data_IF_343361938349
#
_entry.id   IF_343361938349
#
_cell.length_a   1.000
_cell.length_b   1.000
_cell.length_c   1.000
_cell.angle_alpha   90.00
_cell.angle_beta   90.00
_cell.angle_gamma   90.00
#
_symmetry.space_group_name_H-M   'P 1'
#
loop_
_entity.id
_entity.type
_entity.pdbx_description
1 polymer ?
#
# COMPACT_ATOMS: atom_id res chain seq x y z
N UNK A 1 28.16 -15.62 2.22
CA UNK A 1 28.05 -15.41 1.09
C UNK A 1 26.56 -15.72 1.15
N UNK A 2 25.68 -14.33 0.10
CA UNK A 2 24.37 -13.99 -0.11
C UNK A 2 23.95 -15.11 -0.94
N UNK A 3 23.27 -16.00 -0.96
CA UNK A 3 22.23 -17.07 -1.15
C UNK A 3 21.83 -16.47 -2.62
N UNK A 4 22.40 -16.71 -3.35
CA UNK A 4 21.79 -16.28 -5.02
C UNK A 4 20.56 -17.06 -5.40
N UNK A 5 20.11 -18.19 -4.88
CA UNK A 5 18.90 -18.99 -4.94
C UNK A 5 17.90 -19.50 -4.09
N UNK A 6 16.77 -18.70 -4.91
CA UNK A 6 15.83 -18.54 -3.41
C UNK A 6 14.34 -19.53 -4.00
N UNK A 7 13.38 -19.87 -3.49
CA UNK A 7 12.67 -20.84 -3.57
C UNK A 7 11.56 -19.55 -4.70
N UNK A 8 10.69 -18.72 -4.38
CA UNK A 8 10.13 -17.18 -4.46
C UNK A 8 10.77 -16.43 -4.31
N UNK A 9 11.15 -15.49 -5.38
CA UNK A 9 11.16 -14.18 -5.92
C UNK A 9 9.67 -13.36 -6.11
N UNK A 10 9.91 -12.48 -4.87
CA UNK A 10 8.84 -11.25 -4.97
C UNK A 10 8.87 -10.09 -5.73
N UNK A 11 8.38 -9.61 -6.92
CA UNK A 11 8.79 -8.55 -7.40
C UNK A 11 8.14 -7.49 -6.56
N UNK A 12 8.22 -6.17 -5.92
CA UNK A 12 7.28 -5.99 -5.26
C UNK A 12 7.15 -5.76 -3.89
N UNK A 13 7.04 -5.12 -2.79
CA UNK A 13 6.74 -4.79 -1.49
C UNK A 13 5.20 -4.16 -1.00
N UNK A 14 4.70 -4.05 -1.85
CA UNK A 14 3.12 -4.26 -1.48
C UNK A 14 2.06 -4.94 -0.94
N UNK A 15 1.05 -4.62 -1.00
CA UNK A 15 0.12 -5.79 -0.21
C UNK A 15 -0.09 -6.92 -0.68
N UNK A 16 -0.01 -7.47 -1.97
CA UNK A 16 0.51 -8.65 -2.25
C UNK A 16 1.60 -9.15 -2.37
N UNK A 17 2.51 -8.52 -1.82
CA UNK A 17 4.19 -9.10 -2.01
C UNK A 17 4.23 -9.20 -0.52
N UNK A 18 3.91 -8.57 0.07
CA UNK A 18 4.03 -8.44 1.46
C UNK A 18 3.10 -9.66 2.50
N UNK A 19 1.93 -9.86 1.63
CA UNK A 19 1.27 -11.17 2.45
C UNK A 19 1.63 -12.56 1.80
N UNK A 20 2.09 -12.21 0.50
CA UNK A 20 3.02 -13.42 -0.22
C UNK A 20 4.36 -13.84 0.75
N UNK A 21 4.85 -13.09 0.76
CA UNK A 21 6.12 -13.43 1.85
C UNK A 21 6.03 -14.05 2.88
N UNK A 22 4.65 -13.28 3.45
CA UNK A 22 4.29 -14.08 4.83
C UNK A 22 4.34 -15.64 4.83
N UNK A 23 2.89 -15.63 3.67
CA UNK A 23 2.41 -16.89 4.05
C UNK A 23 3.30 -18.09 3.02
N UNK A 24 4.71 -18.16 2.14
CA UNK A 24 5.39 -18.08 1.90
C UNK A 24 7.08 -18.70 2.96
N UNK A 25 7.08 -17.75 4.03
CA UNK A 25 7.91 -18.03 4.88
C UNK A 25 7.23 -18.61 5.87
N UNK A 26 6.06 -18.50 6.27
CA UNK A 26 5.28 -19.61 7.02
C UNK A 26 5.31 -21.45 6.91
N UNK A 27 5.78 -21.06 5.46
CA UNK A 27 6.11 -23.21 4.79
C UNK A 27 6.93 -23.15 4.91
N UNK A 28 7.68 -22.28 5.46
CA UNK A 28 9.49 -22.67 5.43
C UNK A 28 9.96 -22.54 3.98
N UNK A 29 9.40 -21.52 2.77
CA UNK A 29 10.18 -21.68 1.26
C UNK A 29 11.00 -20.09 1.98
N UNK A 30 12.15 -20.39 1.40
CA UNK A 30 13.42 -19.63 1.03
C UNK A 30 12.60 -18.22 -0.14
N UNK A 31 12.51 -16.86 1.08
CA UNK A 31 11.89 -15.61 -0.31
C UNK A 31 12.84 -14.70 -0.19
N UNK A 32 12.51 -14.23 -1.39
CA UNK A 32 13.46 -12.70 -1.57
C UNK A 32 12.49 -12.20 -1.99
N UNK A 33 11.84 -10.44 -1.40
CA UNK A 33 11.13 -9.29 -1.73
C UNK A 33 12.60 -8.45 -2.45
N UNK A 34 11.66 -8.06 -3.54
CA UNK A 34 12.67 -7.09 -4.17
C UNK A 34 11.46 -5.75 -4.47
N UNK A 35 11.96 -4.75 -3.88
CA UNK A 35 11.40 -3.52 -3.86
C UNK A 35 12.53 -2.10 -4.35
N UNK A 36 11.84 -1.16 -5.22
CA UNK A 36 12.36 -0.18 -5.73
C UNK A 36 12.52 0.71 -5.17
N UNK A 37 11.78 0.87 -4.27
CA UNK A 37 11.72 2.15 -3.01
C UNK A 37 12.96 1.87 -2.28
N UNK A 38 12.93 3.06 -1.52
CA UNK A 38 13.82 2.78 0.12
C UNK A 38 12.65 1.92 0.98
N UNK A 39 13.39 1.42 1.92
CA UNK A 39 12.69 1.85 3.52
C UNK A 39 12.76 2.98 3.89
N UNK A 40 11.71 3.17 4.81
CA UNK A 40 11.45 3.94 5.69
C UNK A 40 11.57 3.87 6.84
N UNK A 41 12.13 4.74 7.39
CA UNK A 41 11.89 5.06 9.51
C UNK A 41 11.21 6.01 9.75
N UNK A 42 10.80 6.38 10.70
CA UNK A 42 9.92 7.25 10.80
C UNK A 42 10.11 8.87 10.71
N UNK A 43 12.18 9.04 11.24
CA UNK A 43 12.45 9.79 10.78
C UNK A 43 12.63 10.31 9.51
N UNK A 44 12.41 10.03 8.48
CA UNK A 44 12.76 9.73 7.29
C UNK A 44 11.49 10.35 6.76
N UNK A 45 10.10 10.29 7.36
CA UNK A 45 8.80 10.95 6.71
C UNK A 45 8.70 12.31 6.70
N UNK A 46 8.74 13.38 5.79
CA UNK A 46 8.62 14.80 5.67
C UNK A 46 7.35 15.25 6.65
N UNK A 47 7.49 16.30 7.32
CA UNK A 47 6.71 16.99 8.18
C UNK A 47 5.47 17.71 7.31
N UNK A 48 5.57 17.71 6.26
CA UNK A 48 4.79 18.53 5.28
C UNK A 48 4.74 18.20 3.59
N UNK A 49 3.88 17.94 2.94
CA UNK A 49 4.13 17.59 1.60
C UNK A 49 5.29 18.62 0.65
N UNK A 50 5.10 19.84 1.43
CA UNK A 50 6.11 20.76 0.45
C UNK A 50 7.61 20.47 1.00
N UNK A 51 8.21 19.55 1.42
CA UNK A 51 9.20 18.90 1.35
C UNK A 51 9.54 18.05 -0.02
N UNK A 52 9.16 18.28 -1.07
CA UNK A 52 9.41 16.82 -2.22
C UNK A 52 10.38 16.23 -2.08
N UNK A 53 11.62 16.48 -1.59
CA UNK A 53 12.50 16.01 -1.64
C UNK A 53 12.70 14.29 -1.24
N UNK A 54 12.18 15.17 -0.01
CA UNK A 54 11.72 13.65 0.83
C UNK A 54 10.06 12.96 0.54
N UNK A 55 9.39 13.95 0.26
CA UNK A 55 8.15 13.01 -0.17
C UNK A 55 7.97 12.59 -1.34
N UNK A 56 8.43 13.29 -2.60
CA UNK A 56 8.11 13.07 -4.25
C UNK A 56 9.12 11.63 -4.22
N UNK A 57 8.37 10.68 -5.35
CA UNK A 57 9.82 9.63 -5.82
C UNK A 57 9.76 10.35 -7.37
N UNK A 58 10.53 10.90 -7.63
CA UNK A 58 11.10 11.55 -8.98
C UNK A 58 12.12 11.60 -9.54
N UNK A 59 13.15 10.37 -9.57
CA UNK A 59 14.50 9.72 -9.84
C UNK A 59 15.24 10.75 -10.61
N UNK A 60 14.41 11.12 -11.43
CA UNK A 60 15.23 12.20 -12.60
C UNK A 60 15.60 13.29 -12.30
N UNK A 61 14.77 14.20 -11.16
CA UNK A 61 15.23 15.18 -9.92
C UNK A 61 16.05 14.46 -8.86
N UNK A 62 16.67 13.25 -8.89
CA UNK A 62 17.13 12.74 -7.72
C UNK A 62 16.20 13.16 -6.42
N UNK A 63 14.84 13.02 -6.33
CA UNK A 63 14.02 13.27 -5.48
C UNK A 63 13.26 11.48 -5.27
N UNK A 64 14.33 10.90 -4.03
CA UNK A 64 13.53 9.63 -3.54
C UNK A 64 12.77 9.20 -2.12
N UNK A 65 11.85 9.70 -2.40
CA UNK A 65 10.95 9.87 -1.44
C UNK A 65 9.87 8.88 -1.92
N UNK A 66 8.75 8.53 -1.16
CA UNK A 66 7.88 7.46 -1.13
C UNK A 66 6.35 7.56 -2.32
N UNK A 67 6.25 9.25 -2.43
CA UNK A 67 4.64 9.31 -3.00
C UNK A 67 5.14 9.52 -4.62
N UNK A 68 4.43 8.69 -5.74
CA UNK A 68 4.57 8.89 -6.84
C UNK A 68 3.01 9.33 -7.22
N UNK A 69 3.35 9.83 -8.04
CA UNK A 69 1.81 11.24 -8.88
C UNK A 69 2.71 10.24 -10.40
N UNK A 70 1.51 9.78 -11.16
CA UNK A 70 1.56 9.04 -12.35
C UNK A 70 0.44 10.19 -13.08
N UNK A 71 0.38 10.87 -14.33
CA UNK A 71 -0.45 11.77 -15.04
C UNK A 71 -0.51 11.22 -16.70
N UNK A 72 -1.87 11.03 -16.74
CA UNK A 72 -2.56 10.11 -18.50
C UNK A 72 -3.12 11.19 -18.66
N UNK A 73 -4.04 11.17 -19.54
CA UNK A 73 -4.48 11.84 -20.29
C UNK A 73 -5.96 12.06 -19.43
N UNK A 74 -6.57 11.43 -18.78
CA UNK A 74 -7.97 11.63 -18.32
C UNK A 74 -7.65 11.00 -16.57
N UNK A 75 -6.57 10.55 -16.23
CA UNK A 75 -6.41 10.32 -14.56
C UNK A 75 -5.28 10.41 -14.40
N UNK A 76 -5.41 11.17 -13.35
CA UNK A 76 -4.43 11.26 -11.73
C UNK A 76 -3.67 10.09 -11.05
N UNK A 77 -3.09 9.40 -11.42
CA UNK A 77 -2.50 7.51 -10.19
C UNK A 77 -1.55 8.64 -9.10
N UNK A 78 -2.24 8.95 -7.75
CA UNK A 78 -1.10 8.58 -6.67
C UNK A 78 -0.80 6.78 -6.38
N UNK A 79 0.42 6.73 -5.88
CA UNK A 79 1.02 5.66 -5.70
C UNK A 79 2.24 5.31 -4.39
N UNK A 80 2.08 4.49 -3.87
CA UNK A 80 3.64 4.54 -2.72
C UNK A 80 4.63 3.73 -3.43
N UNK A 81 5.97 4.13 -2.73
CA UNK A 81 6.93 3.59 -3.54
C UNK A 81 8.18 3.47 -2.41
N UNK A 82 8.03 2.02 -1.89
CA UNK A 82 9.49 2.16 -0.76
C UNK A 82 8.59 0.46 0.06
N UNK A 83 9.48 0.10 0.93
CA UNK A 83 9.27 -1.25 1.30
C UNK A 83 8.27 -0.94 1.96
N UNK A 84 6.49 -1.68 1.77
CA UNK A 84 5.47 -1.81 2.19
C UNK A 84 4.25 -0.91 1.09
N UNK A 85 4.91 -0.70 -0.22
CA UNK A 85 4.56 -0.23 -1.10
C UNK A 85 2.84 0.90 -1.09
N UNK A 86 2.14 0.90 -1.35
CA UNK A 86 0.84 1.52 -0.85
C UNK A 86 0.55 1.93 0.38
N UNK A 87 0.57 1.23 1.18
CA UNK A 87 0.79 0.91 2.83
C UNK A 87 1.22 2.16 3.15
N UNK A 88 2.70 2.82 2.58
CA UNK A 88 3.42 3.95 3.04
C UNK A 88 2.24 5.74 2.68
N UNK A 89 1.47 5.38 1.85
CA UNK A 89 1.07 6.71 1.24
C UNK A 89 -0.25 6.53 1.19
N UNK A 90 -1.60 5.05 1.63
CA UNK A 90 -2.98 5.39 1.82
C UNK A 90 -3.56 5.75 3.10
N UNK A 91 -4.84 6.05 3.64
CA UNK A 91 -5.53 7.21 4.10
C UNK A 91 -5.48 6.20 5.55
N UNK A 92 -5.46 5.09 5.30
CA UNK A 92 -5.28 3.90 6.31
C UNK A 92 -6.88 2.94 6.71
N UNK A 93 -8.13 3.55 6.14
CA UNK A 93 -9.15 2.92 5.86
C UNK A 93 -9.17 2.07 5.09
N UNK A 94 -9.78 0.81 5.85
CA UNK A 94 -10.00 -0.40 5.31
C UNK A 94 -11.59 -0.81 5.85
N UNK A 95 -12.35 -0.35 4.56
CA UNK A 95 -13.55 -1.28 4.22
C UNK A 95 -13.76 -2.41 3.88
N UNK A 96 -14.97 -3.14 4.55
CA UNK A 96 -15.09 -4.40 3.84
C UNK A 96 -16.04 -4.33 2.73
N UNK A 97 -16.35 -4.69 1.33
CA UNK A 97 -16.97 -4.70 0.20
C UNK A 97 -18.53 -4.43 0.54
N UNK A 98 -19.35 -4.00 0.27
CA UNK A 98 -20.73 -4.50 0.38
C UNK A 98 -20.91 -5.46 -0.82
N UNK A 99 -22.20 -6.28 -0.37
CA UNK A 99 -22.31 -7.01 -1.30
C UNK A 99 -22.47 -6.73 -2.98
N UNK A 100 -23.12 -5.60 -2.88
CA UNK A 100 -23.18 -5.56 -4.65
C UNK A 100 -21.57 -5.81 -5.96
N UNK A 101 -20.79 -5.49 -4.90
CA UNK A 101 -19.11 -5.39 -5.17
C UNK A 101 -19.20 -6.87 -5.73
N UNK A 102 -19.61 -8.30 -5.04
CA UNK A 102 -19.59 -9.25 -5.01
C UNK A 102 -20.37 -10.00 -5.99
N UNK A 103 -21.42 -9.43 -6.64
CA UNK A 103 -22.34 -9.58 -7.87
C UNK A 103 -22.25 -8.73 -8.95
N UNK A 104 -21.28 -7.96 -9.26
CA UNK A 104 -20.19 -7.71 -10.62
C UNK A 104 -20.60 -8.15 -11.62
N UNK A 105 -21.19 -7.92 -12.88
CA UNK A 105 -20.80 -8.59 -13.59
C UNK A 105 -19.92 -9.10 -14.29
N UNK A 106 -18.73 -8.05 -14.15
CA UNK A 106 -17.32 -8.00 -14.45
C UNK A 106 -16.82 -8.99 -14.00
N UNK A 107 -17.30 -9.90 -12.90
CA UNK A 107 -15.89 -11.17 -12.20
C UNK A 107 -17.12 -12.13 -11.40
N UNK A 108 -18.35 -11.95 -11.39
CA UNK A 108 -19.27 -12.54 -10.68
C UNK A 108 -19.47 -13.84 -11.20
N UNK A 109 -19.36 -14.15 -12.45
CA UNK A 109 -19.59 -15.44 -13.31
C UNK A 109 -18.29 -16.26 -13.17
N UNK A 110 -17.48 -15.83 -12.63
CA UNK A 110 -16.02 -16.75 -12.42
C UNK A 110 -15.80 -17.37 -11.03
N UNK A 111 -16.38 -17.25 -10.18
CA UNK A 111 -16.26 -17.58 -9.00
C UNK A 111 -17.53 -16.96 -7.79
N UNK A 112 -17.80 -17.67 -6.59
CA UNK A 112 -18.68 -16.97 -6.15
C UNK A 112 -17.65 -15.92 -4.72
N UNK A 113 -17.18 -14.97 -5.54
CA UNK A 113 -16.46 -14.27 -4.22
C UNK A 113 -16.86 -13.72 -2.99
N UNK A 114 -17.78 -14.00 -2.43
CA UNK A 114 -18.14 -13.53 -1.27
C UNK A 114 -17.98 -14.66 -0.22
N UNK A 115 -18.32 -15.86 -0.46
CA UNK A 115 -17.88 -17.04 -0.16
C UNK A 115 -15.77 -17.38 -0.06
N UNK A 116 -15.66 -17.43 -0.88
CA UNK A 116 -13.88 -17.20 -1.00
C UNK A 116 -13.27 -15.92 -0.69
N UNK A 117 -13.76 -15.05 -0.37
CA UNK A 117 -13.03 -13.59 0.42
C UNK A 117 -13.77 -13.31 1.91
N UNK A 118 -14.57 -13.45 2.11
CA UNK A 118 -15.22 -13.68 3.51
C UNK A 118 -14.00 -14.01 4.78
N UNK A 119 -13.79 -15.41 4.28
CA UNK A 119 -12.43 -15.79 5.49
C UNK A 119 -11.62 -15.20 5.86
N UNK A 120 -11.23 -14.65 4.61
CA UNK A 120 -9.84 -13.46 4.71
C UNK A 120 -9.90 -12.57 5.30
N UNK A 121 -11.42 -11.18 5.27
CA UNK A 121 -11.73 -10.18 5.78
C UNK A 121 -11.07 -10.08 7.22
N UNK A 122 -11.62 -10.33 8.53
CA UNK A 122 -11.26 -10.63 9.24
C UNK A 122 -9.62 -10.75 9.69
N UNK A 123 -9.24 -11.84 8.76
CA UNK A 123 -7.39 -11.97 9.05
C UNK A 123 -6.85 -10.82 8.58
N UNK A 124 -7.27 -10.14 7.27
CA UNK A 124 -6.34 -9.21 7.00
C UNK A 124 -7.03 -7.55 8.07
N UNK A 125 -7.75 -7.37 8.52
CA UNK A 125 -7.97 -6.63 9.33
C UNK A 125 -7.60 -6.85 10.87
N UNK A 126 -7.27 -8.05 11.01
CA UNK A 126 -6.75 -8.18 12.44
C UNK A 126 -4.80 -7.66 12.11
N UNK A 127 -4.28 -8.40 10.85
CA UNK A 127 -2.89 -8.24 10.29
C UNK A 127 -2.57 -6.77 10.13
N UNK A 128 -3.42 -5.69 10.11
CA UNK A 128 -3.35 -4.67 9.45
C UNK A 128 -3.80 -4.14 10.98
N UNK A 129 -3.94 -4.74 12.14
CA UNK A 129 -4.86 -4.05 13.04
C UNK A 129 -5.75 -2.86 12.88
N UNK A 130 -6.70 -3.07 12.20
CA UNK A 130 -7.98 -2.47 12.04
C UNK A 130 -8.26 -2.11 13.85
N UNK A 131 -9.03 -0.56 13.38
CA UNK A 131 -9.62 -0.32 14.56
C UNK A 131 -10.40 1.11 14.24
N UNK A 132 -11.76 0.87 15.09
CA UNK A 132 -12.28 1.70 14.53
C UNK A 132 -12.13 3.41 15.10
N UNK A 133 -11.96 4.07 14.11
CA UNK A 133 -11.42 5.84 14.31
C UNK A 133 -12.42 6.03 15.85
N UNK A 134 -11.63 6.26 16.64
CA UNK A 134 -12.18 7.12 18.20
C UNK A 134 -12.74 8.24 18.20
N UNK A 135 -12.16 9.29 17.02
CA UNK A 135 -12.40 10.53 17.44
C UNK A 135 -12.87 11.33 16.24
N UNK A 136 -14.26 11.52 15.67
CA UNK A 136 -14.42 12.46 15.34
C UNK A 136 -13.61 14.07 15.37
N UNK A 137 -13.62 14.71 14.00
CA UNK A 137 -13.30 16.05 13.73
C UNK A 137 -14.21 17.19 13.07
N UNK A 138 -14.00 18.05 12.66
CA UNK A 138 -14.36 18.91 12.21
C UNK A 138 -15.00 18.67 10.90
N UNK A 139 -14.25 18.06 9.73
CA UNK A 139 -14.91 17.51 8.04
C UNK A 139 -15.58 16.33 8.57
N UNK A 140 -15.44 15.35 10.06
CA UNK A 140 -16.13 13.88 9.82
C UNK A 140 -17.37 14.77 10.17
N UNK A 141 -17.33 15.89 11.33
CA UNK A 141 -18.78 16.36 11.57
C UNK A 141 -19.26 17.10 10.70
N UNK A 142 -18.58 17.69 10.21
CA UNK A 142 -19.81 18.33 8.64
C UNK A 142 -20.30 17.21 7.90
N UNK A 143 -19.32 16.06 7.50
CA UNK A 143 -19.76 15.00 6.84
C UNK A 143 -21.30 14.34 7.52
N UNK A 144 -21.23 14.13 8.67
CA UNK A 144 -22.63 13.88 9.49
C UNK A 144 -23.66 14.85 9.72
N UNK A 145 -23.06 15.99 9.63
CA UNK A 145 -24.31 16.89 9.18
C UNK A 145 -25.09 16.81 7.31
N UNK A 146 -23.89 16.35 7.12
CA UNK A 146 -24.77 16.57 5.21
C UNK A 146 -25.58 14.81 5.63
N UNK A 147 -25.08 14.15 6.51
CA UNK A 147 -25.94 12.67 6.34
C UNK A 147 -27.27 12.81 6.86
N UNK A 148 -27.48 14.19 7.31
CA UNK A 148 -28.92 14.72 8.58
C UNK A 148 -29.32 15.19 6.91
N UNK A 149 -29.13 16.07 6.29
CA UNK A 149 -29.38 16.72 5.61
C UNK A 149 -30.11 16.03 4.22
N UNK A 150 -29.29 14.37 3.95
CA UNK A 150 -29.59 14.13 2.92
C UNK A 150 -30.53 12.47 3.21
N UNK A 151 -31.04 12.75 4.71
CA UNK A 151 -31.78 11.51 5.64
C UNK A 151 -30.57 10.24 5.55
N UNK A 152 -29.94 10.22 5.47
CA UNK A 152 -29.17 9.40 5.26
C UNK A 152 -28.28 8.76 6.82
N UNK A 153 -28.43 9.65 8.26
CA UNK A 153 -27.67 9.02 9.18
C UNK A 153 -26.97 7.98 9.25
N UNK A 154 -27.86 6.67 9.16
CA UNK A 154 -27.86 5.54 9.30
C UNK A 154 -26.55 4.86 8.59
N UNK A 155 -26.42 5.81 7.35
CA UNK A 155 -25.30 5.38 6.47
C UNK A 155 -24.20 6.21 6.54
N UNK A 156 -23.73 6.59 7.70
CA UNK A 156 -22.76 7.77 7.81
C UNK A 156 -22.29 6.71 9.27
N UNK A 157 -20.69 6.36 9.63
CA UNK A 157 -19.91 5.82 10.12
C UNK A 157 -18.59 6.46 10.47
N UNK A 158 -17.68 6.65 11.73
CA UNK A 158 -16.65 6.43 12.29
C UNK A 158 -15.29 5.44 10.94
N UNK A 159 -14.92 5.50 10.35
CA UNK A 159 -13.86 4.27 9.73
C UNK A 159 -13.41 2.96 10.50
N UNK A 160 -12.86 2.58 9.99
CA UNK A 160 -11.86 1.16 10.42
C UNK A 160 -10.39 1.45 10.03
N UNK A 161 -9.87 1.95 10.69
CA UNK A 161 -8.48 2.39 10.06
C UNK A 161 -7.17 1.67 10.84
N UNK A 162 -6.10 1.41 10.12
CA UNK A 162 -4.79 0.79 10.15
C UNK A 162 -3.84 1.66 11.09
N UNK A 163 -4.68 1.96 12.47
CA UNK A 163 -3.50 2.97 13.67
C UNK A 163 -4.04 2.57 14.95
N UNK A 164 -2.95 2.14 15.46
CA UNK A 164 -2.94 2.21 17.07
C UNK A 164 -3.39 3.54 17.36
N UNK A 165 -4.00 3.19 18.89
CA UNK A 165 -4.60 3.96 18.74
C UNK A 165 -4.17 4.15 20.70
N UNK A 166 -2.89 3.89 20.82
CA UNK A 166 -1.97 3.90 22.29
C UNK A 166 -1.89 5.37 23.03
N UNK A 167 -1.21 5.39 23.83
CA UNK A 167 -0.81 6.28 24.49
C UNK A 167 0.47 7.54 23.23
N UNK A 168 0.09 8.71 22.88
CA UNK A 168 1.02 9.29 21.76
C UNK A 168 2.40 9.29 22.60
N UNK A 169 3.46 9.27 21.83
CA UNK A 169 4.88 9.60 22.34
C UNK A 169 5.27 8.64 23.69
N UNK A 170 4.40 7.53 24.11
CA UNK A 170 5.02 6.40 24.63
C UNK A 170 4.92 5.07 23.97
N UNK A 171 6.38 4.46 23.71
CA UNK A 171 6.65 3.24 23.27
C UNK A 171 6.12 2.35 23.95
N UNK A 172 5.57 1.47 22.41
CA UNK A 172 5.21 -0.04 23.90
C UNK A 172 5.30 -1.24 22.47
N UNK A 173 6.06 -2.27 23.51
CA UNK A 173 5.76 -3.32 22.42
C UNK A 173 4.81 -3.97 22.13
N UNK A 174 5.23 -4.74 21.21
CA UNK A 174 4.29 -5.17 20.14
C UNK A 174 2.28 -5.38 20.26
N UNK A 175 1.60 -4.55 20.29
CA UNK A 175 0.38 -4.68 20.53
C UNK A 175 -0.72 -5.60 19.58
N UNK A 176 0.05 -6.20 18.41
CA UNK A 176 -0.77 -7.23 17.72
C UNK A 176 -0.74 -8.54 17.63
N UNK A 177 0.94 -8.80 17.94
CA UNK A 177 1.39 -10.59 17.23
C UNK A 177 1.54 -11.09 18.77
N UNK A 178 1.23 -10.69 20.34
CA UNK A 178 1.24 -11.54 21.18
C UNK A 178 3.22 -11.31 21.32
N UNK A 179 4.21 -10.19 21.14
CA UNK A 179 5.00 -9.39 21.20
C UNK A 179 6.00 -10.10 20.41
N UNK A 180 5.69 -10.66 19.06
CA UNK A 180 6.28 -11.04 17.68
C UNK A 180 6.87 -10.00 17.08
N UNK A 181 5.74 -8.64 17.07
CA UNK A 181 5.49 -7.40 16.23
C UNK A 181 6.74 -6.64 16.63
N UNK A 182 6.53 -5.56 15.86
CA UNK A 182 7.79 -4.02 16.38
C UNK A 182 7.19 -3.07 17.10
N UNK A 183 8.06 -3.09 18.11
CA UNK A 183 7.25 -0.83 18.87
C UNK A 183 6.44 -0.60 18.61
N UNK A 184 5.19 0.01 18.27
CA UNK A 184 4.42 0.98 18.10
C UNK A 184 4.51 2.16 19.94
N UNK A 185 3.89 2.91 19.06
CA UNK A 185 3.83 4.57 20.30
C UNK A 185 2.44 4.71 19.24
N UNK A 186 1.71 5.56 20.09
CA UNK A 186 0.33 6.00 19.70
C UNK A 186 0.22 7.21 18.91
N UNK A 187 -1.12 6.89 18.39
CA UNK A 187 -1.69 7.95 17.14
C UNK A 187 -2.14 9.72 18.17
N UNK A 188 -1.10 10.66 17.48
CA UNK A 188 -1.34 11.47 18.47
C UNK A 188 -2.42 13.10 17.52
N UNK A 189 -2.76 12.01 16.38
CA UNK A 189 -4.36 12.84 15.75
C UNK A 189 -3.71 13.91 14.67
N UNK A 190 -2.41 13.73 14.06
CA UNK A 190 -1.93 14.70 13.55
C UNK A 190 -2.21 14.98 12.05
N UNK A 191 -3.18 14.34 11.32
CA UNK A 191 -3.41 14.43 9.86
C UNK A 191 -1.98 14.13 9.27
N UNK A 192 -1.37 13.47 9.62
CA UNK A 192 -0.06 12.87 8.38
C UNK A 192 0.09 11.66 7.86
N UNK A 193 -1.12 11.24 8.03
CA UNK A 193 -1.05 9.82 7.48
C UNK A 193 -0.31 9.59 5.90
N UNK A 194 -0.96 10.30 5.28
CA UNK A 194 -0.63 10.21 3.72
C UNK A 194 0.83 10.94 3.44
N UNK A 195 1.35 11.86 4.30
CA UNK A 195 2.75 11.94 4.26
C UNK A 195 3.39 11.00 4.92
N UNK A 196 3.52 10.02 5.50
CA UNK A 196 4.19 9.34 6.34
C UNK A 196 4.01 9.82 7.66
N UNK A 197 4.14 8.60 8.50
CA UNK A 197 3.64 8.09 10.00
C UNK A 197 5.03 8.53 10.59
N UNK A 198 5.56 9.67 11.30
CA UNK A 198 6.64 9.78 11.84
C UNK A 198 6.95 9.30 13.71
N UNK A 199 5.26 9.04 13.86
CA UNK A 199 4.79 8.57 15.19
C UNK A 199 5.06 7.12 15.31
N UNK A 200 5.49 6.36 14.29
CA UNK A 200 5.15 4.88 14.80
C UNK A 200 3.62 4.23 15.12
N UNK A 201 2.43 5.33 14.64
CA UNK A 201 1.39 4.55 15.21
C UNK A 201 0.57 4.35 13.57
N UNK A 202 0.79 4.63 12.38
CA UNK A 202 0.13 3.71 11.17
C UNK A 202 0.32 2.57 11.33
N UNK A 203 -0.21 1.38 10.81
CA UNK A 203 0.35 0.23 10.57
C UNK A 203 0.20 0.06 9.08
N UNK A 204 1.91 0.48 8.83
CA UNK A 204 2.39 -0.02 7.30
C UNK A 204 2.92 -1.52 7.34
N UNK A 205 2.69 -1.61 5.67
CA UNK A 205 3.21 -3.78 6.11
C UNK A 205 4.84 -3.41 6.51
N UNK A 206 5.46 -2.65 6.68
CA UNK A 206 7.01 -3.21 7.08
C UNK A 206 6.82 -3.75 8.69
N UNK A 207 5.53 -2.77 9.31
CA UNK A 207 5.41 -3.17 10.34
C UNK A 207 4.66 -4.14 11.45
N UNK A 208 4.36 -5.22 10.19
CA UNK A 208 3.00 -6.83 10.40
C UNK A 208 3.58 -7.71 9.30
N UNK A 209 2.79 -7.73 7.74
CA UNK A 209 3.37 -8.96 7.29
C UNK A 209 4.96 -9.15 6.82
N UNK A 210 5.28 -7.85 6.35
CA UNK A 210 6.72 -7.71 6.16
C UNK A 210 7.95 -8.02 7.49
N UNK A 211 7.78 -7.46 8.44
CA UNK A 211 8.16 -7.89 9.71
C UNK A 211 8.23 -9.21 9.69
N UNK A 212 7.18 -9.64 10.16
CA UNK A 212 6.89 -10.79 10.43
C UNK A 212 7.51 -11.78 9.61
N UNK A 213 7.30 -11.76 8.67
CA UNK A 213 7.96 -12.67 7.09
C UNK A 213 9.88 -12.55 7.10
N UNK A 214 10.12 -11.38 7.41
CA UNK A 214 11.87 -11.02 8.22
C UNK A 214 12.09 -12.02 9.38
N UNK A 215 11.23 -12.53 10.20
CA UNK A 215 11.79 -12.75 11.75
C UNK A 215 11.73 -14.28 11.00
N UNK A 216 10.82 -14.69 10.45
CA UNK A 216 10.56 -16.05 9.38
C UNK A 216 12.00 -16.71 8.88
N UNK A 217 12.63 -15.71 8.44
CA UNK A 217 13.84 -15.77 7.37
C UNK A 217 13.77 -14.93 6.03
N UNK A 218 12.36 -14.50 5.75
CA UNK A 218 12.34 -13.97 4.58
C UNK A 218 13.45 -12.74 4.17
N UNK A 219 13.81 -12.31 2.79
CA UNK A 219 14.88 -11.36 2.54
C UNK A 219 14.39 -10.16 1.95
N UNK A 220 14.18 -8.85 2.18
CA UNK A 220 13.89 -7.74 1.81
C UNK A 220 14.61 -7.05 1.29
N UNK A 221 14.56 -6.81 -0.04
CA UNK A 221 16.03 -5.78 -1.10
C UNK A 221 15.38 -4.71 -1.57
N UNK A 222 15.40 -3.80 -0.67
CA UNK A 222 15.03 -2.81 -1.33
C UNK A 222 15.90 -1.83 -2.00
N UNK A 223 16.11 -0.51 -3.04
CA UNK A 223 16.50 -0.06 -3.90
C UNK A 223 16.83 -0.86 -5.20
N UNK A 224 15.80 -2.05 -5.22
CA UNK A 224 15.87 -2.93 -6.14
C UNK A 224 15.10 -2.76 -7.33
N UNK A 225 15.44 -2.05 -8.51
CA UNK A 225 14.61 -2.17 -9.62
C UNK A 225 14.80 -3.42 -10.36
N UNK A 226 13.75 -4.21 -10.32
CA UNK A 226 13.61 -5.57 -11.79
C UNK A 226 13.39 -5.00 -12.84
N UNK A 227 14.23 -5.22 -14.03
CA UNK A 227 13.87 -4.92 -15.56
C UNK A 227 13.91 -6.06 -16.18
N UNK A 228 14.39 -7.40 -15.57
CA UNK A 228 14.36 -8.14 -16.75
C UNK A 228 14.12 -9.71 -15.72
N UNK A 229 13.25 -10.05 -16.18
CA UNK A 229 13.25 -12.28 -16.07
C UNK A 229 12.88 -12.85 -17.54
N UNK A 230 13.78 -14.12 -16.88
CA UNK A 230 13.97 -15.03 -18.03
C UNK A 230 13.59 -16.37 -17.22
N UNK A 231 13.57 -16.95 -18.15
CA UNK A 231 13.77 -18.78 -17.86
C UNK A 231 14.76 -19.26 -17.42
N UNK A 232 15.12 -20.31 -16.96
CA UNK A 232 16.98 -21.14 -17.02
C UNK A 232 16.11 -22.32 -17.84
N UNK A 233 17.13 -22.51 -18.59
CA UNK A 233 17.60 -24.02 -19.22
C UNK A 233 16.22 -23.87 -20.59
N UNK A 234 14.93 -24.06 -20.04
CA UNK A 234 14.02 -24.22 -21.16
C UNK A 234 12.95 -23.20 -20.80
N UNK A 235 12.24 -22.77 -22.44
CA UNK A 235 11.40 -21.65 -22.33
C UNK A 235 9.92 -21.34 -21.23
N UNK A 236 9.49 -22.46 -20.79
CA UNK A 236 8.15 -23.10 -20.06
C UNK A 236 8.54 -23.14 -18.13
N UNK A 237 9.84 -22.53 -17.95
CA UNK A 237 9.79 -22.22 -16.81
C UNK A 237 10.12 -23.18 -15.84
N UNK A 238 10.31 -24.72 -15.81
CA UNK A 238 9.68 -25.59 -15.05
C UNK A 238 11.27 -26.09 -13.98
N UNK A 239 12.31 -25.38 -14.69
CA UNK A 239 13.85 -25.32 -14.42
C UNK A 239 13.83 -24.36 -13.43
N UNK A 240 12.92 -22.89 -13.27
CA UNK A 240 12.95 -21.83 -12.55
C UNK A 240 12.88 -20.52 -13.16
N UNK A 241 13.46 -19.45 -13.03
CA UNK A 241 14.21 -18.00 -13.48
C UNK A 241 15.11 -17.30 -12.76
N UNK A 242 15.50 -16.54 -13.72
CA UNK A 242 16.94 -15.92 -13.31
C UNK A 242 16.05 -14.28 -13.69
N UNK A 243 16.16 -13.61 -12.35
CA UNK A 243 15.82 -11.90 -12.07
C UNK A 243 16.71 -11.27 -12.27
N UNK A 244 16.59 -9.78 -13.00
CA UNK A 244 17.71 -9.26 -13.08
C UNK A 244 17.58 -8.32 -12.58
N UNK A 245 18.01 -7.40 -11.65
CA UNK A 245 17.98 -5.88 -11.72
C UNK A 245 18.98 -4.90 -11.63
N UNK A 246 18.53 -3.71 -11.13
CA UNK A 246 19.84 -2.87 -10.88
C UNK A 246 19.12 -1.84 -9.73
N UNK A 247 20.20 -0.67 -9.27
CA UNK A 247 20.02 -0.36 -8.37
C UNK A 247 18.85 1.15 -8.76
N UNK A 248 17.84 1.51 -7.95
CA UNK A 248 16.58 2.68 -8.18
C UNK A 248 17.40 3.53 -8.27
N UNK A 249 18.50 3.80 -6.74
CA UNK A 249 18.82 5.33 -6.45
C UNK A 249 20.06 5.50 -6.58
N UNK A 250 20.79 6.37 -5.93
CA UNK A 250 22.27 6.26 -6.30
C UNK A 250 22.39 6.99 -7.76
N UNK A 251 23.73 7.57 -8.05
CA UNK A 251 24.44 7.75 -9.61
C UNK A 251 25.06 6.49 -10.15
N UNK A 252 25.43 5.64 -9.62
CA UNK A 252 26.15 4.38 -10.17
C UNK A 252 24.80 3.49 -9.94
N UNK A 253 24.63 2.86 -10.87
CA UNK A 253 23.66 1.85 -11.19
C UNK A 253 24.29 0.22 -10.69
N UNK A 254 24.21 0.00 -9.51
CA UNK A 254 24.76 -1.50 -9.25
C UNK A 254 23.87 -2.45 -10.30
N UNK A 255 24.19 -3.37 -10.91
CA UNK A 255 23.12 -4.47 -11.27
C UNK A 255 23.49 -5.76 -11.13
N UNK A 256 22.58 -6.84 -10.60
CA UNK A 256 22.77 -7.98 -10.05
C UNK A 256 21.72 -9.19 -10.75
N UNK A 257 21.75 -10.33 -10.42
CA UNK A 257 20.51 -11.09 -10.53
C UNK A 257 20.63 -12.65 -9.57
N UNK A 258 19.21 -12.81 -9.62
CA UNK A 258 19.14 -13.99 -8.15
C UNK A 258 18.63 -14.93 -8.88
N UNK A 259 18.53 -16.05 -9.02
CA UNK A 259 17.75 -17.46 -9.00
C UNK A 259 16.28 -17.59 -8.51
N UNK A 260 15.89 -18.37 -8.72
CA UNK A 260 14.22 -19.06 -7.76
C UNK A 260 13.42 -20.16 -8.88
N UNK A 261 12.77 -20.73 -8.45
CA UNK A 261 11.83 -21.50 -8.73
C UNK A 261 11.00 -21.11 -9.01
N UNK A 262 10.27 -20.00 -8.45
CA UNK A 262 9.31 -19.34 -8.86
C UNK A 262 8.95 -17.70 -8.94
N UNK A 263 8.52 -17.08 -9.38
CA UNK A 263 8.57 -15.38 -9.30
C UNK A 263 7.00 -14.60 -9.37
N UNK A 264 6.47 -14.04 -8.72
CA UNK A 264 5.23 -13.19 -8.36
C UNK A 264 5.93 -12.16 -8.47
N UNK A 265 4.95 -11.90 -9.62
CA UNK A 265 4.28 -10.11 -9.58
C UNK A 265 3.85 -8.97 -9.02
N UNK A 266 4.00 -8.55 -8.09
CA UNK A 266 3.67 -8.10 -7.10
C UNK A 266 3.60 -6.54 -6.92
N UNK A 267 4.39 -5.60 -8.11
CA UNK A 267 4.46 -3.96 -8.09
C UNK A 267 3.55 -2.94 -8.57
N UNK A 268 2.33 -3.52 -8.04
CA UNK A 268 1.18 -3.19 -8.13
C UNK A 268 1.02 -2.73 -9.45
N UNK A 269 -0.46 -2.43 -10.19
CA UNK A 269 -0.82 -2.01 -11.71
C UNK A 269 0.33 -1.77 -12.44
N UNK A 270 0.39 -0.16 -12.06
CA UNK A 270 1.83 0.65 -12.67
C UNK A 270 3.20 -0.06 -12.40
N UNK A 271 3.54 -0.64 -11.83
CA UNK A 271 4.48 -1.71 -11.81
C UNK A 271 4.94 -2.83 -12.67
N UNK A 272 3.75 -3.45 -12.33
CA UNK A 272 3.84 -5.07 -12.74
C UNK A 272 3.52 -5.24 -14.37
N UNK A 273 2.65 -4.34 -14.63
CA UNK A 273 1.42 -4.34 -15.83
C UNK A 273 2.65 -3.85 -16.61
N UNK A 274 3.25 -2.66 -16.54
CA UNK A 274 4.79 -2.47 -17.68
C UNK A 274 5.92 -3.13 -17.99
N UNK A 275 5.95 -3.93 -16.45
CA UNK A 275 6.88 -4.98 -16.84
C UNK A 275 6.42 -6.06 -17.60
N UNK A 276 5.75 -6.59 -17.19
CA UNK A 276 4.90 -7.98 -18.16
C UNK A 276 4.77 -7.65 -19.40
N UNK A 277 4.36 -6.65 -19.90
CA UNK A 277 4.60 -5.88 -21.27
C UNK A 277 6.15 -6.07 -22.23
N UNK A 278 6.74 -5.28 -21.42
CA UNK A 278 8.25 -5.31 -21.85
C UNK A 278 8.62 -6.46 -21.94
N UNK A 279 8.21 -7.86 -20.81
CA UNK A 279 9.00 -9.44 -20.57
C UNK A 279 8.20 -9.84 -21.75
N UNK A 280 6.93 -9.90 -22.30
CA UNK A 280 6.40 -10.56 -23.41
C UNK A 280 7.38 -10.21 -24.64
N UNK A 281 7.91 -8.97 -24.73
CA UNK A 281 8.28 -8.69 -26.21
C UNK A 281 9.58 -9.04 -26.07
N UNK A 282 10.51 -9.77 -25.21
CA UNK A 282 11.54 -9.70 -24.78
C UNK A 282 12.18 -11.28 -24.34
N UNK A 283 12.09 -11.26 -23.60
CA UNK A 283 12.26 -12.81 -22.37
C UNK A 283 10.90 -13.67 -22.15
N UNK A 284 9.83 -13.41 -22.19
CA UNK A 284 8.27 -14.01 -21.91
C UNK A 284 7.61 -14.05 -23.18
N UNK A 285 7.81 -14.22 -23.80
CA UNK A 285 6.82 -14.22 -25.22
C UNK A 285 5.52 -14.89 -25.15
N UNK A 286 5.83 -16.07 -24.08
CA UNK A 286 3.98 -16.83 -24.32
C UNK A 286 3.17 -15.85 -23.58
N UNK A 287 3.20 -14.86 -22.34
CA UNK A 287 2.07 -14.11 -21.87
C UNK A 287 1.29 -13.64 -22.96
N UNK A 288 -0.20 -13.87 -22.51
CA UNK A 288 -1.26 -13.67 -23.01
C UNK A 288 -1.15 -12.36 -23.75
N UNK A 289 -1.89 -12.17 -24.59
CA UNK A 289 -2.32 -11.08 -25.66
C UNK A 289 -3.03 -10.48 -24.74
N UNK A 290 -3.76 -10.74 -23.77
CA UNK A 290 -4.95 -9.92 -23.08
C UNK A 290 -4.32 -8.96 -22.10
N UNK A 291 -2.50 -9.23 -21.83
CA UNK A 291 -2.15 -8.36 -20.83
C UNK A 291 -1.96 -6.92 -21.30
N UNK A 292 -2.12 -6.27 -19.83
CA UNK A 292 -2.34 -4.71 -19.87
C UNK A 292 -4.14 -4.51 -20.80
N UNK A 293 -5.12 -5.45 -20.62
CA UNK A 293 -6.48 -4.79 -21.24
C UNK A 293 -7.48 -4.99 -20.29
N UNK A 294 -8.28 -3.82 -19.99
CA UNK A 294 -9.24 -3.85 -19.25
C UNK A 294 -9.23 -3.53 -17.81
N UNK A 295 -7.62 -2.77 -17.62
CA UNK A 295 -6.95 -1.90 -16.32
C UNK A 295 -8.40 -1.02 -15.53
N UNK A 296 -8.91 -0.89 -14.55
CA UNK A 296 -9.69 -0.17 -13.84
C UNK A 296 -9.11 0.51 -12.82
N UNK A 297 -9.70 1.49 -12.55
CA UNK A 297 -9.14 2.40 -11.06
C UNK A 297 -10.18 2.39 -10.12
N UNK A 298 -9.63 3.04 -9.29
CA UNK A 298 -11.10 2.92 -8.24
C UNK A 298 -12.22 4.00 -8.46
N UNK A 299 -12.45 4.59 -9.47
CA UNK A 299 -13.15 5.75 -9.83
C UNK A 299 -13.39 6.71 -9.00
N UNK A 300 -12.52 7.29 -8.21
CA UNK A 300 -12.50 8.14 -6.84
C UNK A 300 -12.12 9.45 -7.30
N UNK A 301 -13.00 10.34 -7.01
CA UNK A 301 -12.60 12.17 -7.26
C UNK A 301 -12.50 12.81 -6.07
N UNK A 302 -11.30 13.78 -6.28
CA UNK A 302 -11.21 14.78 -5.20
C UNK A 302 -11.66 15.73 -5.43
N UNK A 303 -12.76 16.43 -4.14
CA UNK A 303 -13.04 17.36 -4.26
C UNK A 303 -12.59 18.43 -3.35
N UNK A 304 -12.43 19.24 -3.18
CA UNK A 304 -11.34 20.29 -2.25
C UNK A 304 -12.34 21.84 -1.74
N UNK A 305 -12.75 21.67 -0.70
CA UNK A 305 -13.46 22.81 0.21
C UNK A 305 -12.82 23.93 0.93
N UNK A 306 -12.85 25.01 0.89
CA UNK A 306 -11.66 26.11 0.60
C UNK A 306 -12.68 27.13 2.32
N UNK A 307 -12.11 27.31 2.85
CA UNK A 307 -12.56 27.99 4.28
C UNK A 307 -11.66 29.52 4.15
N UNK A 308 -12.39 30.56 4.21
CA UNK A 308 -12.01 31.38 4.68
C UNK A 308 -11.38 31.81 6.30
N UNK A 309 -12.05 31.24 7.45
CA UNK A 309 -12.20 31.48 8.44
C UNK A 309 -10.63 30.51 8.97
N UNK A 310 -9.71 31.55 9.17
CA UNK A 310 -8.19 30.98 9.74
C UNK A 310 -8.25 30.06 11.12
N UNK A 311 -9.85 30.19 11.68
CA UNK A 311 -9.82 29.85 13.15
C UNK A 311 -10.24 28.06 13.17
N UNK A 312 -10.53 27.69 11.96
CA UNK A 312 -11.06 26.57 11.93
C UNK A 312 -9.36 25.81 11.08
N UNK A 313 -9.05 24.79 12.07
CA UNK A 313 -8.28 23.69 11.70
C UNK A 313 -8.97 22.68 11.22
N UNK A 314 -8.46 22.07 9.64
CA UNK A 314 -8.77 20.76 9.35
C UNK A 314 -7.92 19.87 9.35
N UNK A 315 -6.78 20.12 9.69
CA UNK A 315 -5.52 19.16 10.28
C UNK A 315 -5.47 18.12 11.06
N UNK A 316 -6.24 18.11 12.22
CA UNK A 316 -7.12 17.24 13.38
C UNK A 316 -7.51 16.04 12.90
N UNK A 317 -7.14 15.09 13.60
CA UNK A 317 -7.68 13.41 13.40
C UNK A 317 -6.52 12.88 12.32
N UNK A 318 -7.26 11.94 12.03
CA UNK A 318 -6.65 10.89 11.14
C UNK A 318 -6.98 11.83 9.56
N UNK A 319 -6.17 11.20 8.39
CA UNK A 319 -6.49 11.04 7.14
C UNK A 319 -7.88 10.52 6.76
N UNK A 320 -8.43 10.01 7.24
CA UNK A 320 -9.39 9.48 6.82
C UNK A 320 -10.45 8.90 8.32
N UNK A 321 -11.56 9.94 8.77
CA UNK A 321 -12.34 9.49 9.91
C UNK A 321 -13.59 9.08 9.89
N UNK A 322 -13.93 9.28 8.76
CA UNK A 322 -15.48 8.68 8.58
C UNK A 322 -15.83 8.74 7.59
N UNK A 323 -17.01 7.59 7.13
CA UNK A 323 -17.68 7.97 5.97
C UNK A 323 -18.88 7.60 5.69
N UNK A 324 -19.96 8.04 4.67
CA UNK A 324 -21.01 8.50 4.78
C UNK A 324 -21.16 7.38 3.05
N UNK A 325 -22.05 6.34 2.96
CA UNK A 325 -22.90 5.84 2.27
C UNK A 325 -23.50 6.23 1.34
N UNK A 326 -23.65 6.78 0.64
CA UNK A 326 -24.76 8.25 -0.77
C UNK A 326 -25.58 6.72 -1.49
N UNK A 327 -25.31 5.82 -1.75
CA UNK A 327 -26.24 4.76 -2.50
C UNK A 327 -25.43 3.42 -1.97
N UNK A 328 -25.84 2.64 -2.94
CA UNK A 328 -25.49 1.27 -2.72
C UNK A 328 -23.61 1.29 -3.69
N UNK A 329 -23.30 1.98 -3.96
CA UNK A 329 -22.10 2.28 -5.23
C UNK A 329 -21.32 3.17 -4.91
N UNK A 330 -21.72 4.51 -3.94
CA UNK A 330 -20.89 5.49 -3.88
C UNK A 330 -20.87 6.16 -2.38
N UNK A 331 -19.87 6.22 -1.75
CA UNK A 331 -19.39 7.00 -0.87
C UNK A 331 -18.48 8.33 -0.97
N UNK A 332 -18.96 8.69 0.23
CA UNK A 332 -18.19 10.18 0.89
C UNK A 332 -16.88 9.90 2.13
N UNK A 333 -15.86 10.64 2.30
CA UNK A 333 -14.72 10.64 2.83
C UNK A 333 -14.19 12.18 2.90
N UNK A 334 -14.09 12.54 4.38
CA UNK A 334 -13.47 13.52 4.44
C UNK A 334 -11.94 13.47 4.66
N UNK A 335 -11.59 13.85 3.46
CA UNK A 335 -9.58 13.63 3.44
C UNK A 335 -9.14 15.11 3.91
N UNK A 336 -7.62 14.70 4.88
CA UNK A 336 -6.81 16.01 5.26
C UNK A 336 -5.39 15.42 5.19
N UNK A 337 -4.82 16.34 5.64
CA UNK A 337 -2.79 16.78 5.59
C UNK A 337 -2.41 16.92 7.00
N UNK A 338 -1.67 16.84 7.57
CA UNK A 338 -0.88 17.74 8.04
C UNK A 338 -1.46 18.82 8.09
N UNK A 339 -1.04 19.92 9.29
CA UNK A 339 -1.13 21.25 9.27
C UNK A 339 0.01 21.75 8.73
N UNK A 340 -0.01 22.87 7.73
CA UNK A 340 1.17 23.10 6.65
C UNK A 340 1.54 22.93 5.85
N UNK A 341 0.59 21.39 5.65
CA UNK A 341 0.48 20.67 4.20
C UNK A 341 -0.30 21.43 3.39
N UNK A 342 -0.11 21.89 1.95
CA UNK A 342 -0.94 22.25 1.35
C UNK A 342 -1.68 21.34 0.51
N UNK A 343 -2.22 21.47 -0.31
CA UNK A 343 -3.23 20.79 -1.83
C UNK A 343 -3.10 22.11 -2.33
#
# INVERSE_FOLDING_TARGET
>A
MQNNNYDFIIIGSGFGGSVSALRLAEKGYSVLVMEKGKEYKPEDFPKTNWNLKRWMWLPWLRFFGFFKITFFKHITILSGVGVGGGSLTYANTLPVPKDEFFTSKSWSHLANWKKELNPFYPVALKMLGANQNPRLQVGDEALKTLAKQISKENEFEPTNVAVFFGQPDKMVSDPYFGGKGPERSGCNFCGGCMTGCRYNAKNTLDKNYLYLARELGATVQSQSEVFDVRTLENKNGITGYKVYWKSSTGVFKEKGSFTSKSVIFAGGVLGTVPLLLKLKNRSLPSLSNKLGSGIRTNSESLVGITTFNKNTSFSDGIAIGSILHTDNHSHLEPVRYASSSGF
#
